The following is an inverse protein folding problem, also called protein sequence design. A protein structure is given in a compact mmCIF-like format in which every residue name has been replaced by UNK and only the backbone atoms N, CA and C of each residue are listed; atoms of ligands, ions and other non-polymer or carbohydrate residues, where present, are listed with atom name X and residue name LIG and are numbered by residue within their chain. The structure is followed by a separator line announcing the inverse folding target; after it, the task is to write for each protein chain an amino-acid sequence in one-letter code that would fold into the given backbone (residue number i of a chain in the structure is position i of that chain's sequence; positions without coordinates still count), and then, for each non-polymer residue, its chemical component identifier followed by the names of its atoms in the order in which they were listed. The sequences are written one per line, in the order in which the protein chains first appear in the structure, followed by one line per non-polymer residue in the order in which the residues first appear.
data_IF_277899658014
#
_entry.id   IF_277899658014
#
_cell.length_a   1.000
_cell.length_b   1.000
_cell.length_c   1.000
_cell.angle_alpha   90.00
_cell.angle_beta   90.00
_cell.angle_gamma   90.00
#
_symmetry.space_group_name_H-M   'P 1'
#
loop_
_entity.id
_entity.type
_entity.pdbx_description
1 polymer ?
#
# COMPACT_ATOMS: atom_id res chain seq x y z
N UNK A 1 19.33 3.65 18.05
CA UNK A 1 17.97 2.61 18.28
C UNK A 1 18.45 1.52 17.39
N UNK A 2 18.60 -0.21 17.47
CA UNK A 2 18.36 -0.93 16.86
C UNK A 2 17.47 -0.94 15.84
N UNK A 3 17.78 -1.12 14.63
CA UNK A 3 16.99 -1.35 13.61
C UNK A 3 15.79 -2.62 14.05
N UNK A 4 14.72 -2.81 14.00
CA UNK A 4 13.88 -3.57 14.19
C UNK A 4 14.19 -4.70 12.93
N UNK A 5 14.38 -6.27 13.72
CA UNK A 5 14.89 -7.41 13.13
C UNK A 5 13.38 -8.00 11.99
N UNK A 6 14.06 -7.95 10.59
CA UNK A 6 13.09 -8.58 9.59
C UNK A 6 12.64 -9.81 10.36
N UNK A 7 11.11 -10.36 10.63
CA UNK A 7 10.98 -12.02 10.61
C UNK A 7 11.02 -12.79 9.72
N UNK A 8 11.86 -13.24 9.33
CA UNK A 8 12.02 -14.33 8.33
C UNK A 8 10.38 -14.19 7.39
N UNK A 9 9.47 -14.53 7.65
CA UNK A 9 8.42 -15.21 7.14
C UNK A 9 8.06 -14.21 6.38
N UNK A 10 8.25 -12.78 6.47
CA UNK A 10 8.01 -11.46 5.72
C UNK A 10 9.05 -10.95 5.10
N UNK A 11 10.01 -12.09 4.67
CA UNK A 11 11.46 -11.66 3.93
C UNK A 11 10.43 -11.61 2.34
N UNK A 12 9.76 -12.58 1.80
CA UNK A 12 9.17 -12.59 0.46
C UNK A 12 8.72 -10.67 0.30
N UNK A 13 8.12 -10.30 1.15
CA UNK A 13 7.50 -8.70 1.33
C UNK A 13 8.69 -7.81 0.05
N UNK A 14 10.11 -8.22 1.13
CA UNK A 14 11.27 -7.42 0.29
C UNK A 14 11.89 -7.92 -0.98
N UNK A 15 11.83 -9.26 -0.82
CA UNK A 15 13.24 -9.78 -2.02
C UNK A 15 11.89 -10.56 -2.74
N UNK A 16 10.66 -10.38 -3.41
CA UNK A 16 10.08 -10.96 -4.40
C UNK A 16 10.38 -10.96 -5.53
N UNK A 17 10.71 -12.10 -6.28
CA UNK A 17 10.62 -12.03 -7.87
C UNK A 17 9.79 -11.10 -8.19
N UNK A 18 10.20 -10.50 -9.45
CA UNK A 18 9.40 -9.78 -10.40
C UNK A 18 8.36 -10.03 -10.85
N UNK A 19 8.08 -11.69 -11.16
CA UNK A 19 6.96 -12.62 -11.60
C UNK A 19 5.70 -12.61 -10.32
N UNK A 20 6.09 -12.10 -9.20
CA UNK A 20 5.11 -12.24 -7.89
C UNK A 20 3.98 -10.67 -8.00
N UNK A 21 3.05 -11.03 -8.26
CA UNK A 21 1.88 -10.00 -8.19
C UNK A 21 1.10 -10.11 -7.13
N UNK A 22 0.89 -10.93 -6.51
CA UNK A 22 0.23 -10.94 -5.21
C UNK A 22 0.53 -11.02 -3.87
N UNK A 23 0.82 -10.48 -2.61
CA UNK A 23 1.15 -11.20 -1.32
C UNK A 23 0.15 -11.20 -0.35
N UNK A 24 -0.64 -12.38 0.00
CA UNK A 24 -1.75 -12.63 0.71
C UNK A 24 -1.21 -12.81 1.99
N UNK A 25 -1.34 -11.89 3.07
CA UNK A 25 -1.10 -12.13 4.18
C UNK A 25 -1.84 -12.49 5.74
N UNK A 26 -2.10 -13.16 5.97
CA UNK A 26 -2.80 -14.20 6.97
C UNK A 26 -2.16 -14.07 8.40
N UNK A 27 -2.80 -14.13 9.48
CA UNK A 27 -2.48 -14.81 10.79
C UNK A 27 -3.15 -13.64 11.78
N UNK A 28 -3.28 -13.98 13.33
CA UNK A 28 -3.93 -13.07 14.11
C UNK A 28 -3.32 -12.06 14.54
N UNK A 29 -3.75 -11.55 15.87
CA UNK A 29 -3.29 -10.45 16.26
C UNK A 29 -1.80 -10.65 16.68
N UNK A 30 -1.10 -9.55 16.93
CA UNK A 30 0.14 -9.59 17.38
C UNK A 30 1.11 -10.53 16.35
N UNK A 31 1.06 -11.10 15.08
CA UNK A 31 1.42 -11.33 14.15
C UNK A 31 2.89 -10.45 13.41
N UNK A 32 2.88 -8.97 13.85
CA UNK A 32 3.60 -8.11 12.92
C UNK A 32 3.17 -7.80 11.68
N UNK A 33 1.81 -8.32 10.91
CA UNK A 33 1.56 -8.50 9.53
C UNK A 33 1.38 -6.98 9.22
N UNK A 34 1.03 -5.80 10.05
CA UNK A 34 0.73 -4.56 9.74
C UNK A 34 2.25 -3.93 9.36
N UNK A 35 3.37 -3.84 10.43
CA UNK A 35 3.95 -3.83 10.80
C UNK A 35 5.36 -3.89 9.60
N UNK A 36 5.18 -5.12 9.42
CA UNK A 36 5.80 -5.57 7.86
C UNK A 36 5.14 -5.71 6.53
N UNK A 37 4.31 -5.63 6.23
CA UNK A 37 3.80 -4.69 5.29
C UNK A 37 3.72 -3.45 5.32
N UNK A 38 3.36 -2.07 6.29
CA UNK A 38 4.24 -0.94 6.35
C UNK A 38 5.15 -0.57 6.11
N UNK A 39 6.26 -1.09 6.72
CA UNK A 39 7.90 -1.34 6.58
C UNK A 39 8.02 -1.88 4.45
N UNK A 40 7.09 -3.45 4.11
CA UNK A 40 7.64 -2.88 3.10
C UNK A 40 7.21 -1.74 1.85
N UNK A 41 6.17 -1.43 2.56
CA UNK A 41 5.71 -0.10 1.56
C UNK A 41 6.43 1.04 1.70
N UNK A 42 6.89 1.45 2.54
CA UNK A 42 7.93 2.26 3.14
C UNK A 42 9.18 1.76 2.29
N UNK A 43 9.65 1.22 2.37
CA UNK A 43 11.10 0.78 1.62
C UNK A 43 10.32 0.95 -0.21
N UNK A 44 8.90 0.29 -0.74
CA UNK A 44 8.91 0.28 -1.79
C UNK A 44 8.79 2.21 -2.48
N UNK A 45 8.62 2.80 -1.24
CA UNK A 45 8.45 4.37 -1.59
C UNK A 45 10.26 4.92 -2.13
N UNK A 46 11.06 4.17 -1.98
CA UNK A 46 12.14 4.47 -2.42
C UNK A 46 12.56 4.82 -3.86
N UNK A 47 12.27 3.45 -4.35
CA UNK A 47 12.00 3.18 -5.63
C UNK A 47 11.35 4.69 -6.95
N UNK A 48 12.12 5.27 -7.84
CA UNK A 48 11.42 6.47 -8.19
C UNK A 48 10.20 6.42 -8.95
N UNK A 49 9.41 7.05 -8.96
CA UNK A 49 7.56 7.62 -9.60
C UNK A 49 7.17 6.53 -8.89
N UNK A 50 7.28 6.05 -7.64
CA UNK A 50 5.90 5.17 -7.45
C UNK A 50 4.63 5.73 -6.51
N UNK A 51 3.62 5.31 -7.36
CA UNK A 51 2.10 5.78 -6.61
C UNK A 51 1.54 4.01 -6.07
N UNK A 52 1.18 4.87 -4.52
CA UNK A 52 0.96 2.96 -3.74
C UNK A 52 -0.31 3.88 -3.31
N UNK A 53 -1.58 2.86 -3.49
CA UNK A 53 -2.51 2.94 -2.72
C UNK A 53 -2.95 2.18 -1.83
N UNK A 54 -2.65 2.69 -0.12
CA UNK A 54 -3.25 2.31 0.88
C UNK A 54 -4.48 1.94 1.30
N UNK A 55 -5.60 0.94 0.78
CA UNK A 55 -6.58 0.99 1.26
C UNK A 55 -7.22 0.25 2.33
N UNK A 56 -8.05 0.71 3.19
CA UNK A 56 -9.38 -0.16 4.07
C UNK A 56 -11.01 0.28 3.42
N UNK A 57 -11.54 -0.59 3.98
CA UNK A 57 -13.01 -0.81 3.17
C UNK A 57 -13.38 0.75 3.42
N UNK A 58 -12.99 1.08 4.82
CA UNK A 58 -13.47 2.63 5.40
C UNK A 58 -11.82 3.46 5.59
N UNK A 59 -11.95 4.94 5.45
CA UNK A 59 -10.59 5.21 5.91
C UNK A 59 -11.06 6.69 6.69
N UNK A 60 -12.05 6.48 7.20
CA UNK A 60 -12.57 7.97 8.53
C UNK A 60 -11.34 8.41 9.05
N UNK A 61 -10.50 7.06 9.86
CA UNK A 61 -9.63 7.26 10.89
C UNK A 61 -8.34 6.83 10.66
N UNK A 62 -7.73 6.82 9.34
CA UNK A 62 -6.78 6.40 8.64
C UNK A 62 -5.74 7.30 9.66
N UNK A 63 -5.80 9.05 9.40
CA UNK A 63 -5.16 9.47 10.10
C UNK A 63 -4.80 9.13 11.70
N UNK A 64 -5.61 8.79 12.27
CA UNK A 64 -5.72 8.26 13.93
C UNK A 64 -4.77 6.53 13.80
N UNK A 65 -4.71 5.95 12.88
CA UNK A 65 -4.20 4.68 13.28
C UNK A 65 -3.36 4.40 12.12
N UNK A 66 -3.45 4.51 11.04
CA UNK A 66 -2.05 3.70 9.99
C UNK A 66 -1.03 5.28 9.74
N UNK A 67 -1.69 5.92 9.82
CA UNK A 67 -0.73 7.11 9.06
C UNK A 67 0.63 7.23 10.49
N UNK A 68 0.29 7.07 11.61
CA UNK A 68 1.05 7.36 13.05
C UNK A 68 1.90 6.21 12.72
N UNK A 69 1.41 5.09 12.40
CA UNK A 69 2.60 3.81 12.28
C UNK A 69 3.24 4.03 11.00
N UNK A 70 2.94 4.19 10.07
CA UNK A 70 4.16 4.63 8.80
C UNK A 70 4.76 5.98 9.93
N UNK A 71 4.64 6.68 10.81
CA UNK A 71 5.92 8.34 10.90
C UNK A 71 6.86 7.48 12.31
N UNK A 72 5.90 6.93 13.17
CA UNK A 72 6.94 6.02 13.91
C UNK A 72 8.05 5.41 13.06
N UNK A 73 7.78 4.42 12.25
CA UNK A 73 8.97 3.86 11.30
C UNK A 73 9.97 5.06 10.51
N UNK A 74 9.23 6.19 10.21
CA UNK A 74 10.23 7.38 9.63
C UNK A 74 11.13 7.70 10.48
N UNK A 75 10.37 7.91 11.60
CA UNK A 75 11.48 8.38 13.18
C UNK A 75 12.45 7.59 13.52
N UNK A 76 11.76 6.47 13.20
CA UNK A 76 12.95 5.02 14.24
C UNK A 76 13.98 4.64 12.79
N UNK A 77 13.57 5.04 11.88
CA UNK A 77 14.76 4.65 10.65
C UNK A 77 15.07 6.38 10.73
N UNK A 78 15.41 7.43 10.95
CA UNK A 78 16.22 8.89 10.97
C UNK A 78 15.51 8.74 9.74
N UNK A 79 14.58 8.85 9.29
CA UNK A 79 14.78 9.19 7.63
C UNK A 79 13.60 10.31 7.24
N UNK A 80 13.01 11.47 8.40
CA UNK A 80 12.30 12.73 8.50
C UNK A 80 12.66 13.39 7.23
N UNK A 81 13.74 13.99 7.21
CA UNK A 81 14.24 14.86 5.84
C UNK A 81 13.52 14.05 4.64
N UNK A 82 13.17 12.87 4.62
CA UNK A 82 13.06 12.30 2.96
C UNK A 82 11.56 11.98 2.52
N UNK A 83 10.84 12.47 3.86
CA UNK A 83 9.26 12.41 4.00
C UNK A 83 8.51 13.63 4.04
N UNK A 84 7.53 13.88 3.11
CA UNK A 84 6.30 14.61 3.56
C UNK A 84 4.98 13.92 4.21
N UNK A 85 4.52 14.50 5.40
CA UNK A 85 3.38 13.60 5.49
C UNK A 85 2.40 14.96 5.74
N UNK A 86 0.95 14.20 5.09
CA UNK A 86 -0.29 14.88 5.60
C UNK A 86 -0.95 13.94 6.19
N UNK A 87 -2.60 14.54 6.24
CA UNK A 87 -3.55 13.67 6.86
C UNK A 87 -4.05 12.24 5.61
N UNK A 88 -3.42 12.49 4.03
CA UNK A 88 -4.31 11.70 3.37
C UNK A 88 -3.38 11.02 2.50
N UNK A 89 -1.92 11.66 3.11
CA UNK A 89 -0.83 10.95 2.00
C UNK A 89 0.43 10.81 2.32
N UNK A 90 1.09 10.47 2.36
CA UNK A 90 3.20 10.01 2.73
C UNK A 90 3.84 10.35 1.43
N UNK A 91 5.01 11.12 1.16
CA UNK A 91 5.47 12.13 0.25
C UNK A 91 6.93 11.64 0.44
N UNK A 92 7.78 10.22 -0.44
CA UNK A 92 8.96 10.46 -0.52
C UNK A 92 9.53 11.66 -1.19
N UNK A 93 10.20 12.33 -0.64
CA UNK A 93 10.41 13.87 -1.73
C UNK A 93 12.02 13.19 -2.49
N UNK A 94 12.58 12.62 -1.98
CA UNK A 94 14.07 12.24 -2.65
C UNK A 94 13.38 11.50 -4.46
N UNK A 95 12.42 10.37 -4.24
CA UNK A 95 12.22 9.64 -5.28
C UNK A 95 10.98 10.07 -6.05
N UNK A 96 10.12 11.30 -5.70
CA UNK A 96 8.73 11.57 -6.31
C UNK A 96 7.65 10.54 -6.19
N UNK A 97 8.26 9.33 -4.88
CA UNK A 97 7.11 8.54 -4.70
C UNK A 97 5.76 8.66 -3.70
N UNK A 98 4.66 8.19 -3.67
CA UNK A 98 4.01 8.53 -2.35
C UNK A 98 2.79 7.31 -2.38
N UNK A 99 2.46 7.49 -1.21
CA UNK A 99 1.73 7.17 -0.22
C UNK A 99 -0.05 7.22 -0.11
N UNK A 100 -0.85 6.87 -1.29
CA UNK A 100 -2.09 7.44 -0.84
C UNK A 100 -3.27 6.78 -0.10
N UNK A 101 -3.57 7.14 1.56
CA UNK A 101 -4.42 6.54 1.69
C UNK A 101 -5.93 7.17 1.33
N UNK A 102 -7.10 5.96 1.29
CA UNK A 102 -8.20 6.23 0.24
C UNK A 102 -9.13 4.61 1.25
N UNK A 103 -9.95 5.25 1.56
CA UNK A 103 -11.21 3.89 1.51
C UNK A 103 -11.76 3.95 0.11
N UNK A 104 -11.89 2.26 0.09
CA UNK A 104 -12.57 1.75 -0.78
C UNK A 104 -13.80 1.43 -1.26
N UNK A 105 -14.94 1.70 -0.04
CA UNK A 105 -16.25 1.31 0.03
C UNK A 105 -17.05 3.25 -1.12
N UNK A 106 -17.97 2.25 -1.91
CA UNK A 106 -18.14 3.45 -2.89
C UNK A 106 -19.54 3.65 -2.40
N UNK A 107 -19.64 5.30 -1.41
CA UNK A 107 -20.80 5.92 -1.62
C UNK A 107 -21.38 6.15 -3.32
N UNK A 108 -22.65 5.07 -3.36
CA UNK A 108 -23.41 5.35 -4.90
C UNK A 108 -23.22 6.84 -5.02
N UNK A 109 -22.58 6.57 -6.26
CA UNK A 109 -22.65 8.52 -7.14
C UNK A 109 -21.43 8.67 -7.82
N UNK A 110 -20.02 8.78 -7.02
CA UNK A 110 -18.67 8.85 -7.49
C UNK A 110 -17.35 7.83 -8.22
N UNK A 111 -18.02 6.69 -8.52
CA UNK A 111 -17.51 5.70 -9.17
C UNK A 111 -16.18 6.92 -9.96
N UNK A 112 -16.59 7.26 -10.84
CA UNK A 112 -15.83 7.35 -11.96
C UNK A 112 -14.30 8.41 -11.70
N UNK A 113 -15.22 9.27 -10.59
CA UNK A 113 -14.37 9.95 -9.97
C UNK A 113 -12.75 9.19 -9.20
N UNK A 114 -13.30 8.21 -8.59
CA UNK A 114 -12.28 7.34 -7.49
C UNK A 114 -11.48 6.68 -9.02
N UNK A 115 -12.20 6.31 -9.60
CA UNK A 115 -11.12 5.25 -10.45
C UNK A 115 -9.96 5.93 -11.14
N UNK A 116 -10.43 7.45 -11.57
CA UNK A 116 -9.88 8.87 -11.94
C UNK A 116 -8.50 8.88 -10.95
N UNK A 117 -8.65 8.96 -9.58
CA UNK A 117 -7.40 8.84 -8.57
C UNK A 117 -6.93 8.06 -8.54
N UNK A 118 -7.13 6.70 -8.82
CA UNK A 118 -6.06 5.30 -9.46
C UNK A 118 -5.04 5.96 -10.32
N UNK A 119 -5.68 6.07 -11.06
CA UNK A 119 -4.57 5.79 -12.29
C UNK A 119 -2.89 6.50 -12.34
N UNK A 120 -1.93 5.56 -12.73
CA UNK A 120 -1.02 5.29 -12.59
C UNK A 120 -0.52 4.99 -11.02
N UNK A 121 -1.14 4.02 -10.74
CA UNK A 121 -0.75 3.41 -9.27
C UNK A 121 -0.02 2.14 -9.70
N UNK A 122 1.00 1.69 -9.06
CA UNK A 122 1.83 0.63 -9.05
C UNK A 122 1.76 -0.14 -8.01
N UNK A 123 1.31 0.08 -6.87
CA UNK A 123 0.89 -1.06 -6.16
C UNK A 123 -0.26 -0.70 -5.04
N UNK A 124 -0.53 -1.76 -4.93
CA UNK A 124 -2.04 -1.78 -3.99
C UNK A 124 -2.04 -2.51 -3.02
N UNK A 125 -2.31 -1.91 -1.49
CA UNK A 125 -2.86 -2.47 -0.35
C UNK A 125 -3.71 -2.70 -0.02
N UNK A 126 -4.58 -3.29 0.23
CA UNK A 126 -5.41 -3.82 0.69
C UNK A 126 -5.38 -4.25 2.39
N UNK A 127 -5.75 -3.30 3.37
CA UNK A 127 -5.48 -3.98 4.71
C UNK A 127 -7.15 -3.99 4.94
N UNK A 128 -7.38 -4.68 6.51
CA UNK A 128 -8.16 -5.48 6.76
C UNK A 128 -9.33 -5.66 5.70
N UNK A 129 -9.03 -7.33 4.83
CA UNK A 129 -9.16 -7.55 4.14
C UNK A 129 -10.39 -8.45 3.83
N UNK A 130 -10.83 -8.98 4.88
CA UNK A 130 -11.82 -9.37 5.86
C UNK A 130 -13.22 -9.00 5.81
N UNK A 131 -12.83 -7.61 5.78
CA UNK A 131 -14.15 -6.50 5.84
C UNK A 131 -14.49 -5.92 4.69
N UNK A 132 -14.06 -6.69 3.30
CA UNK A 132 -14.38 -6.53 2.10
C UNK A 132 -15.56 -7.74 1.76
N UNK A 133 -16.60 -7.09 1.56
CA UNK A 133 -18.07 -7.83 1.35
C UNK A 133 -17.85 -7.91 -0.17
N UNK A 134 -17.67 -7.70 -0.89
CA UNK A 134 -18.28 -7.26 -2.40
C UNK A 134 -16.97 -7.53 -3.45
N UNK A 135 -17.10 -8.83 -3.83
CA UNK A 135 -15.58 -9.44 -5.20
C UNK A 135 -15.98 -8.34 -6.26
N UNK A 136 -17.16 -7.85 -6.49
CA UNK A 136 -17.43 -6.48 -7.75
C UNK A 136 -16.54 -5.67 -7.29
N UNK A 137 -16.19 -4.88 -5.74
CA UNK A 137 -15.55 -3.69 -5.82
C UNK A 137 -14.51 -3.88 -5.45
N UNK A 138 -13.36 -5.22 -5.59
CA UNK A 138 -12.37 -5.94 -5.43
C UNK A 138 -11.66 -6.01 -6.80
N UNK A 139 -12.64 -6.31 -7.95
CA UNK A 139 -12.31 -6.83 -9.25
C UNK A 139 -12.07 -5.43 -10.01
N UNK A 140 -13.23 -4.23 -9.83
CA UNK A 140 -13.42 -3.04 -10.16
C UNK A 140 -12.09 -2.54 -10.15
N UNK A 141 -11.04 -2.56 -8.12
CA UNK A 141 -10.21 -1.39 -8.15
C UNK A 141 -9.07 -2.30 -9.01
N UNK A 142 -8.97 -3.45 -9.02
CA UNK A 142 -7.81 -4.74 -9.68
C UNK A 142 -7.98 -4.56 -11.21
N UNK A 143 -9.04 -4.34 -11.91
CA UNK A 143 -9.16 -4.16 -13.15
C UNK A 143 -8.76 -2.74 -13.64
N UNK A 144 -8.55 -1.42 -12.48
CA UNK A 144 -7.91 -0.17 -12.75
C UNK A 144 -6.82 -0.28 -13.01
N UNK A 145 -5.89 -1.32 -12.30
CA UNK A 145 -4.44 -1.55 -12.31
C UNK A 145 -4.05 -2.04 -13.58
N UNK A 146 -4.87 -3.01 -14.31
CA UNK A 146 -4.45 -3.97 -15.60
C UNK A 146 -4.36 -2.83 -16.66
N UNK A 147 -4.62 -1.86 -17.00
CA UNK A 147 -4.71 -0.95 -17.98
C UNK A 147 -3.12 -0.78 -18.43
N UNK A 148 -2.74 -1.61 -19.59
CA UNK A 148 -1.71 -1.76 -20.23
C UNK A 148 -1.08 -0.13 -20.73
N UNK A 149 0.15 0.37 -19.88
CA UNK A 149 0.81 1.65 -21.10
C UNK A 149 1.06 1.37 -21.95
N UNK A 150 0.94 2.26 -23.30
CA UNK A 150 1.05 2.47 -24.61
C UNK A 150 2.47 2.11 -24.74
N UNK A 151 3.51 1.33 -24.38
CA UNK A 151 4.73 1.61 -24.89
C UNK A 151 5.28 0.39 -23.88
N UNK A 152 5.87 -0.80 -24.88
CA UNK A 152 6.39 -1.87 -24.76
C UNK A 152 7.47 -1.74 -24.01
N UNK A 153 7.87 -1.42 -22.98
CA UNK A 153 8.63 -1.79 -21.81
C UNK A 153 8.12 -2.44 -21.09
N UNK A 154 8.48 -3.52 -20.16
CA UNK A 154 7.82 -4.85 -19.14
C UNK A 154 8.06 -3.54 -18.04
N UNK A 155 7.29 -2.91 -17.52
CA UNK A 155 7.17 -2.60 -16.44
C UNK A 155 6.92 -3.16 -15.47
N UNK A 156 7.78 -3.58 -14.59
CA UNK A 156 7.77 -3.92 -13.37
C UNK A 156 6.34 -4.57 -12.84
N UNK A 157 5.49 -5.58 -12.76
CA UNK A 157 4.28 -6.47 -12.72
C UNK A 157 3.72 -5.65 -11.52
N UNK A 158 2.48 -4.88 -11.12
CA UNK A 158 1.80 -4.25 -9.72
C UNK A 158 1.99 -4.87 -9.40
N UNK A 159 1.98 -4.85 -7.65
CA UNK A 159 2.36 -5.52 -6.23
C UNK A 159 0.78 -5.04 -5.70
N UNK A 160 0.26 -6.46 -5.23
CA UNK A 160 -0.69 -5.95 -4.22
C UNK A 160 -0.60 -6.56 -2.58
N UNK A 161 -0.51 -6.40 -2.39
CA UNK A 161 -0.65 -6.75 -0.54
C UNK A 161 -1.84 -6.81 0.26
N UNK A 162 -2.37 -8.07 0.21
CA UNK A 162 -3.95 -8.08 0.79
C UNK A 162 -3.50 -8.77 2.40
N UNK A 163 -3.68 -8.15 3.49
CA UNK A 163 -3.89 -8.21 4.73
C UNK A 163 -5.59 -8.82 5.15
N UNK A 164 -5.21 -9.80 6.03
CA UNK A 164 -6.18 -9.67 6.64
C UNK A 164 -6.33 -10.91 7.84
N UNK A 165 -7.21 -10.56 9.02
CA UNK A 165 -7.00 -11.37 10.01
C UNK A 165 -8.12 -12.85 9.54
N UNK A 166 -7.63 -14.09 10.41
CA UNK A 166 -7.96 -15.55 10.08
C UNK A 166 -8.90 -15.79 11.42
#
# INVERSE_FOLDING_TARGET
MTAPTLIPKYKPLFDAPENVRYFIITGGRGSSKSFHVSDAVLKYTYSAGEKILYSRRTMTSAHISIIPEFTEKIDMYEVNDSFYVTKAEIINITTNSGILFRGIQASSGNQTAKLKSLQGVTCWVLDEAEEQQDEDEFDTIDFSFRKKGKNTRIQPEKRFYIAGEQ
#
